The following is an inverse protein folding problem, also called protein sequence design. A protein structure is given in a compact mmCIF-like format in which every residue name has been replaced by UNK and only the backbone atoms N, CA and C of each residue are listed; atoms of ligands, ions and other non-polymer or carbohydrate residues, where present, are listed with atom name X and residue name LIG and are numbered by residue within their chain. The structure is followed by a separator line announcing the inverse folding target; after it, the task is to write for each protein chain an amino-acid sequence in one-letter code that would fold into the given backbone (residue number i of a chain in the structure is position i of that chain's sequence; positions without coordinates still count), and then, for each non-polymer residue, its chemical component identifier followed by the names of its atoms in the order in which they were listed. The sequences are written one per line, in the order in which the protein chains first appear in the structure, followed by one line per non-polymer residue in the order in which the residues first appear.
data_IF_896544741720
#
_entry.id   IF_896544741720
#
_cell.length_a   1.000
_cell.length_b   1.000
_cell.length_c   1.000
_cell.angle_alpha   90.00
_cell.angle_beta   90.00
_cell.angle_gamma   90.00
#
_symmetry.space_group_name_H-M   'P 1'
#
loop_
_entity.id
_entity.type
_entity.pdbx_description
1 polymer ?
#
# COMPACT_ATOMS: atom_id res chain seq x y z
N UNK A 1 -21.16 3.68 -9.83
CA UNK A 1 -19.87 4.56 -8.76
C UNK A 1 -20.67 5.05 -8.00
N UNK A 2 -20.85 5.11 -6.53
CA UNK A 2 -20.63 5.76 -5.65
C UNK A 2 -19.53 6.82 -5.17
N UNK A 3 -19.70 7.90 -4.70
CA UNK A 3 -18.58 9.11 -4.30
C UNK A 3 -18.39 9.25 -3.26
N UNK A 4 -17.13 8.47 -2.56
CA UNK A 4 -17.80 9.16 -1.45
C UNK A 4 -16.45 10.53 -0.69
N UNK A 5 -17.03 11.48 0.08
CA UNK A 5 -16.06 12.86 0.43
C UNK A 5 -15.13 12.41 1.51
N UNK A 6 -13.99 12.29 1.38
CA UNK A 6 -12.59 12.01 2.24
C UNK A 6 -11.76 13.74 2.20
N UNK A 7 -11.68 13.97 3.43
CA UNK A 7 -10.69 14.66 4.04
C UNK A 7 -9.64 14.05 4.42
N UNK A 8 -8.16 14.62 4.24
CA UNK A 8 -7.30 13.92 4.46
C UNK A 8 -5.90 15.27 4.61
N UNK A 9 -5.07 14.99 5.40
CA UNK A 9 -4.06 15.52 5.11
C UNK A 9 -2.52 15.19 4.93
N UNK A 10 -1.94 15.82 3.94
CA UNK A 10 -0.92 15.23 3.17
C UNK A 10 0.36 16.44 3.38
N UNK A 11 1.42 15.84 3.11
CA UNK A 11 2.67 17.09 2.75
C UNK A 11 2.38 17.74 1.69
N UNK A 12 2.83 19.01 1.85
CA UNK A 12 2.53 20.10 1.40
C UNK A 12 3.44 19.77 -0.14
N UNK A 13 4.76 19.00 -0.20
CA UNK A 13 5.32 18.54 -1.29
C UNK A 13 4.41 17.35 -2.40
N UNK A 14 3.18 16.57 -2.13
CA UNK A 14 2.35 15.77 -2.47
C UNK A 14 1.22 16.82 -3.11
N UNK A 15 0.81 17.47 -2.14
CA UNK A 15 -0.24 18.31 -2.84
C UNK A 15 0.04 19.08 -4.22
N UNK A 16 1.48 19.66 -3.74
CA UNK A 16 1.89 20.46 -4.88
C UNK A 16 2.21 19.20 -6.30
N UNK A 17 2.65 17.89 -6.47
CA UNK A 17 3.04 17.13 -7.18
C UNK A 17 1.31 17.07 -7.73
N UNK A 18 0.52 16.66 -7.02
CA UNK A 18 -1.28 16.47 -7.40
C UNK A 18 -1.32 17.64 -8.46
N UNK A 19 -0.98 18.80 -8.20
CA UNK A 19 -1.64 19.93 -8.53
C UNK A 19 -0.68 20.09 -10.31
N UNK A 20 0.57 20.08 -10.14
CA UNK A 20 1.27 19.91 -11.46
C UNK A 20 0.64 18.65 -12.08
N UNK A 21 0.25 18.05 -11.68
CA UNK A 21 -0.19 16.65 -12.56
C UNK A 21 -1.21 16.70 -13.63
N UNK A 22 -2.22 18.16 -12.70
CA UNK A 22 -3.62 18.77 -13.27
C UNK A 22 -2.93 19.89 -14.26
N UNK A 23 -2.05 20.46 -13.62
CA UNK A 23 -1.73 21.61 -15.06
C UNK A 23 -1.29 21.05 -16.13
N UNK A 24 -0.52 20.00 -15.84
CA UNK A 24 0.05 19.34 -17.35
C UNK A 24 -0.54 18.38 -18.00
N UNK A 25 -2.18 18.24 -18.02
CA UNK A 25 -3.25 17.58 -18.39
C UNK A 25 -2.97 15.92 -18.16
N UNK A 26 -2.07 15.60 -17.01
CA UNK A 26 -2.06 14.28 -17.37
C UNK A 26 -2.81 13.55 -15.91
N UNK A 27 -3.72 14.78 -14.98
CA UNK A 27 -4.91 14.30 -14.60
C UNK A 27 -5.98 15.36 -14.79
N UNK A 28 -7.18 14.70 -14.51
CA UNK A 28 -8.50 15.76 -14.72
C UNK A 28 -8.85 16.58 -13.54
N UNK A 29 -8.42 16.21 -12.40
CA UNK A 29 -8.37 16.44 -11.25
C UNK A 29 -7.67 16.26 -10.22
N UNK A 30 -7.58 16.70 -8.91
CA UNK A 30 -6.44 16.30 -7.65
C UNK A 30 -6.88 14.85 -7.27
N UNK A 31 -8.61 15.01 -7.09
CA UNK A 31 -8.86 13.77 -6.54
C UNK A 31 -8.72 12.69 -7.66
N UNK A 32 -8.93 12.91 -9.15
CA UNK A 32 -8.40 12.07 -10.00
C UNK A 32 -7.12 11.61 -9.99
N UNK A 33 -6.52 12.37 -9.73
CA UNK A 33 -4.90 12.09 -9.54
C UNK A 33 -4.73 11.11 -8.15
N UNK A 34 -5.25 11.33 -7.31
CA UNK A 34 -5.15 9.78 -6.14
C UNK A 34 -6.20 9.22 -6.37
N UNK A 35 -7.17 9.01 -6.97
CA UNK A 35 -7.61 7.61 -7.75
C UNK A 35 -7.06 6.76 -8.58
N UNK A 36 -6.39 7.39 -9.19
CA UNK A 36 -5.49 6.81 -10.30
C UNK A 36 -3.84 6.03 -9.25
N UNK A 37 -3.99 6.23 -8.52
CA UNK A 37 -2.79 6.06 -7.25
C UNK A 37 -3.30 4.88 -6.72
N UNK A 38 -4.08 5.10 -6.08
CA UNK A 38 -4.73 4.03 -5.38
C UNK A 38 -5.57 3.23 -6.27
N UNK A 39 -5.62 3.16 -7.11
CA UNK A 39 -5.87 2.01 -8.66
C UNK A 39 -4.89 1.33 -8.84
N UNK A 40 -3.65 1.99 -8.62
CA UNK A 40 -1.74 1.26 -9.21
C UNK A 40 -1.35 0.83 -7.75
N UNK A 41 -1.83 1.14 -6.87
CA UNK A 41 -1.58 -0.19 -5.74
C UNK A 41 -2.04 -1.19 -5.65
N UNK A 42 -1.24 -2.16 -5.63
CA UNK A 42 -2.00 -3.38 -4.99
C UNK A 42 -2.96 -3.59 -4.05
N UNK A 43 -4.29 -3.79 -3.34
CA UNK A 43 -4.49 -4.40 -2.62
C UNK A 43 -3.81 -4.88 -1.98
N UNK A 44 -2.91 -4.36 -1.01
CA UNK A 44 -2.14 -5.35 -0.52
C UNK A 44 -2.81 -5.53 0.92
N UNK A 45 -4.05 -5.13 1.52
CA UNK A 45 -4.59 -5.31 2.33
C UNK A 45 -5.43 -7.10 1.84
N UNK A 46 -6.31 -6.90 0.81
CA UNK A 46 -7.23 -7.71 0.35
C UNK A 46 -5.76 -8.91 0.17
N UNK A 47 -4.31 -9.03 -1.17
CA UNK A 47 -3.85 -9.93 -0.96
C UNK A 47 -3.00 -10.38 -0.10
N UNK A 48 -2.70 -9.41 1.02
CA UNK A 48 -2.70 -9.94 3.12
C UNK A 48 -3.66 -10.69 3.11
N UNK A 49 -4.89 -10.79 2.77
CA UNK A 49 -5.95 -11.60 3.83
C UNK A 49 -5.91 -12.59 3.15
N UNK A 50 -6.01 -12.69 1.49
CA UNK A 50 -6.20 -14.01 0.82
C UNK A 50 -4.69 -15.01 1.25
N UNK A 51 -3.34 -14.50 1.65
CA UNK A 51 -2.01 -15.23 1.99
C UNK A 51 -2.35 -15.78 3.49
N UNK A 52 -2.58 -15.01 4.28
CA UNK A 52 -3.30 -15.19 5.63
C UNK A 52 -4.08 -16.78 5.99
N UNK A 53 -5.41 -16.68 4.79
CA UNK A 53 -6.25 -17.75 4.62
C UNK A 53 -5.28 -18.79 4.35
N UNK A 54 -4.68 -18.61 3.32
CA UNK A 54 -3.77 -19.94 2.84
C UNK A 54 -3.14 -20.50 3.61
N UNK A 55 -2.31 -19.96 4.86
CA UNK A 55 -1.38 -20.24 5.80
C UNK A 55 -2.42 -20.62 6.79
N UNK A 56 -3.36 -20.06 7.72
CA UNK A 56 -4.17 -20.87 7.98
C UNK A 56 -4.59 -22.60 7.78
N UNK A 57 -5.06 -22.47 6.35
CA UNK A 57 -5.50 -23.70 5.84
C UNK A 57 -4.29 -24.87 6.22
N UNK A 58 -3.29 -24.03 5.73
CA UNK A 58 -2.12 -25.39 5.88
C UNK A 58 -1.59 -25.39 7.14
N UNK A 59 -2.22 -25.19 8.08
CA UNK A 59 -1.63 -25.11 9.75
C UNK A 59 -0.90 -24.39 10.40
N UNK A 60 -0.62 -23.10 9.42
CA UNK A 60 0.56 -22.38 9.79
C UNK A 60 1.63 -22.68 9.53
N UNK A 61 2.74 -21.34 9.76
CA UNK A 61 3.94 -21.08 9.08
C UNK A 61 4.69 -22.03 10.22
N UNK A 62 5.42 -22.87 10.21
CA UNK A 62 6.28 -22.93 11.44
C UNK A 62 7.43 -21.66 11.63
N UNK A 63 7.75 -21.67 13.24
CA UNK A 63 8.33 -20.83 13.69
C UNK A 63 9.99 -20.65 12.69
N UNK A 64 10.61 -21.94 12.56
CA UNK A 64 11.62 -22.01 12.05
C UNK A 64 11.69 -21.52 10.49
N UNK A 65 10.52 -21.76 9.79
CA UNK A 65 10.66 -20.79 8.08
C UNK A 65 10.21 -19.30 8.40
N UNK A 66 9.66 -19.22 9.34
CA UNK A 66 9.90 -17.54 9.67
C UNK A 66 10.96 -17.06 10.07
N UNK A 67 11.52 -17.79 10.56
CA UNK A 67 13.09 -17.56 11.21
C UNK A 67 13.78 -17.34 10.51
N UNK A 68 13.97 -18.37 8.95
CA UNK A 68 14.93 -18.66 7.81
C UNK A 68 14.57 -17.39 7.14
N UNK A 69 13.29 -17.05 6.32
CA UNK A 69 12.50 -15.63 5.73
C UNK A 69 13.27 -14.35 5.87
N UNK A 70 13.19 -13.86 7.54
CA UNK A 70 13.58 -12.79 7.94
C UNK A 70 14.49 -12.92 8.24
N UNK A 71 15.34 -13.92 7.71
CA UNK A 71 17.51 -13.52 7.89
C UNK A 71 17.46 -13.38 6.29
N UNK A 72 16.73 -14.14 5.54
CA UNK A 72 17.08 -14.30 3.88
C UNK A 72 16.69 -12.71 3.26
N UNK A 73 15.36 -12.20 3.90
CA UNK A 73 14.99 -10.70 3.74
C UNK A 73 15.79 -9.87 4.59
N UNK A 74 16.84 -9.95 5.20
CA UNK A 74 17.29 -8.90 6.21
C UNK A 74 16.73 -8.41 6.87
N UNK A 75 15.30 -8.61 7.32
CA UNK A 75 14.18 -8.41 8.39
C UNK A 75 14.94 -8.26 10.11
N UNK A 76 16.41 -9.11 10.51
CA UNK A 76 16.59 -9.35 11.65
C UNK A 76 16.26 -8.27 12.83
N UNK A 77 15.90 -9.13 13.73
CA UNK A 77 15.58 -8.32 15.15
C UNK A 77 16.49 -7.21 15.65
N UNK A 78 16.64 -6.12 14.98
CA UNK A 78 16.92 -4.81 15.76
C UNK A 78 17.23 -4.13 14.27
N UNK A 79 15.66 -2.98 13.71
CA UNK A 79 15.62 -1.63 13.91
C UNK A 79 14.46 -1.27 13.67
N UNK A 80 14.00 -0.67 14.78
CA UNK A 80 13.25 0.79 14.31
C UNK A 80 13.92 1.85 13.61
N UNK A 81 13.34 1.74 12.72
CA UNK A 81 13.35 3.61 11.81
C UNK A 81 11.99 4.02 10.97
#
# INVERSE_FOLDING_TARGET
MSISRITISVPEQIAAKAQRAVESGQAESVSGYFTGLAEREPDWVEAREALDEMIAEAGGIPDEDRRWARSVLGLGDGDPK
#
